data_IF_107407970584
#
_entry.id   IF_107407970584
#
_cell.length_a   1.000
_cell.length_b   1.000
_cell.length_c   1.000
_cell.angle_alpha   90.00
_cell.angle_beta   90.00
_cell.angle_gamma   90.00
#
_symmetry.space_group_name_H-M   'P 1'
#
loop_
_entity.id
_entity.type
_entity.pdbx_description
1 polymer ?
#
# COMPACT_ATOMS: atom_id res chain seq x y z
N UNK A 1 28.14 3.92 25.12
CA UNK A 1 27.01 3.52 23.75
C UNK A 1 25.94 2.15 24.42
N UNK A 2 24.72 2.25 24.98
CA UNK A 2 24.20 1.11 24.90
C UNK A 2 23.82 0.25 23.80
N UNK A 3 24.26 -1.20 23.97
CA UNK A 3 24.49 -1.73 22.86
C UNK A 3 22.93 -2.51 22.67
N UNK A 4 21.90 -1.55 21.71
CA UNK A 4 20.78 -1.95 21.61
C UNK A 4 20.33 -3.66 20.90
N UNK A 5 19.71 -4.39 21.63
CA UNK A 5 19.78 -5.61 21.11
C UNK A 5 19.49 -5.68 19.49
N UNK A 6 19.37 -6.37 18.46
CA UNK A 6 19.21 -6.09 17.08
C UNK A 6 17.96 -6.36 17.06
N UNK A 7 17.27 -7.49 17.87
CA UNK A 7 16.08 -7.46 17.38
C UNK A 7 14.68 -6.23 18.44
N UNK A 8 15.44 -5.24 19.14
CA UNK A 8 14.73 -3.80 19.44
C UNK A 8 14.73 -3.07 18.40
N UNK A 9 16.09 -2.96 17.41
CA UNK A 9 16.40 -2.48 16.89
C UNK A 9 15.95 -2.52 15.29
N UNK A 10 15.14 -3.79 14.97
CA UNK A 10 14.11 -4.41 13.63
C UNK A 10 13.11 -4.11 14.35
N UNK A 11 12.28 -4.20 15.67
CA UNK A 11 11.24 -3.59 16.02
C UNK A 11 10.55 -2.53 15.53
N UNK A 12 12.01 -1.37 15.88
CA UNK A 12 12.09 -0.14 15.40
C UNK A 12 11.78 0.42 14.04
N UNK A 13 12.66 -0.60 13.16
CA UNK A 13 12.51 -0.40 11.76
C UNK A 13 11.12 -1.11 11.32
N UNK A 14 10.93 -1.89 11.86
CA UNK A 14 9.18 -2.63 11.23
C UNK A 14 8.22 -1.70 11.74
N UNK A 15 7.84 -0.94 12.91
CA UNK A 15 6.87 -0.25 13.00
C UNK A 15 7.07 1.20 12.22
N UNK A 16 8.35 1.65 12.07
CA UNK A 16 8.73 2.84 11.21
C UNK A 16 8.34 2.58 9.43
N UNK A 17 8.45 1.44 9.30
CA UNK A 17 7.99 1.02 7.96
C UNK A 17 6.75 0.95 8.08
N UNK A 18 5.81 0.46 8.98
CA UNK A 18 4.69 0.32 8.75
C UNK A 18 3.90 1.43 8.47
N UNK A 19 3.98 2.28 9.45
CA UNK A 19 3.81 3.68 9.51
C UNK A 19 3.94 4.21 8.03
N UNK A 20 4.98 4.06 7.33
CA UNK A 20 5.24 4.75 6.20
C UNK A 20 4.27 4.42 5.29
N UNK A 21 4.15 2.95 5.03
CA UNK A 21 3.34 2.33 4.43
C UNK A 21 1.86 2.80 4.39
N UNK A 22 1.34 2.62 5.96
CA UNK A 22 0.17 3.36 6.22
C UNK A 22 0.01 4.91 5.50
N UNK A 23 0.95 5.69 5.96
CA UNK A 23 0.76 7.38 5.52
C UNK A 23 1.08 7.21 3.89
N UNK A 24 1.73 6.44 2.86
CA UNK A 24 1.47 6.21 1.48
C UNK A 24 -0.12 6.01 1.20
N UNK A 25 -0.06 4.87 1.86
CA UNK A 25 -1.55 4.21 1.22
C UNK A 25 -2.90 5.71 1.92
N UNK A 26 -2.60 6.53 2.75
CA UNK A 26 -3.11 7.66 2.95
C UNK A 26 -3.37 8.72 1.98
N UNK A 27 -2.20 8.97 1.63
CA UNK A 27 -1.73 9.76 0.49
C UNK A 27 -2.41 9.27 -1.02
N UNK A 28 -2.40 8.11 -1.59
CA UNK A 28 -2.67 7.52 -2.51
C UNK A 28 -4.07 7.52 -2.42
N UNK A 29 -5.00 7.12 -1.44
CA UNK A 29 -6.52 7.11 -1.55
C UNK A 29 -6.98 8.83 -1.71
N UNK A 30 -6.19 9.96 -1.08
CA UNK A 30 -6.15 11.17 -1.41
C UNK A 30 -6.57 11.73 -2.94
N UNK A 31 -5.22 11.16 -3.06
CA UNK A 31 -4.82 11.55 -4.50
C UNK A 31 -6.02 11.01 -5.54
N UNK A 32 -6.24 10.03 -5.62
CA UNK A 32 -7.43 9.02 -6.59
C UNK A 32 -8.48 9.68 -6.01
N UNK A 33 -9.30 10.29 -4.87
CA UNK A 33 -10.22 11.39 -4.85
C UNK A 33 -10.14 12.17 -5.36
N UNK A 34 -9.14 12.94 -5.70
CA UNK A 34 -9.18 13.99 -5.83
C UNK A 34 -9.17 14.08 -7.77
N UNK A 35 -8.44 12.97 -7.99
CA UNK A 35 -8.28 12.75 -9.70
C UNK A 35 -9.99 12.34 -10.17
N UNK A 36 -10.89 11.97 -9.36
CA UNK A 36 -12.00 11.28 -9.78
C UNK A 36 -12.51 12.25 -9.44
N UNK A 37 -13.27 13.17 -8.63
CA UNK A 37 -13.72 14.57 -8.57
C UNK A 37 -13.10 15.53 -9.83
N UNK A 38 -11.91 15.45 -9.90
CA UNK A 38 -11.54 16.29 -11.41
C UNK A 38 -12.07 15.43 -12.60
N UNK A 39 -11.90 14.10 -12.64
CA UNK A 39 -12.31 13.08 -13.81
C UNK A 39 -14.18 13.72 -14.30
N UNK A 40 -14.45 13.77 -12.88
CA UNK A 40 -16.11 14.24 -13.18
C UNK A 40 -16.94 15.57 -13.00
N UNK A 41 -15.95 17.00 -12.97
CA UNK A 41 -16.19 18.02 -12.84
C UNK A 41 -15.84 17.92 -14.24
N UNK A 42 -14.68 17.80 -14.86
CA UNK A 42 -14.68 17.70 -17.01
C UNK A 42 -15.51 17.17 -17.39
N UNK A 43 -16.18 15.78 -17.02
CA UNK A 43 -17.36 15.61 -18.03
C UNK A 43 -18.44 16.06 -17.61
N UNK A 44 -18.57 16.08 -16.63
CA UNK A 44 -19.95 17.02 -16.29
C UNK A 44 -19.75 18.78 -17.33
N UNK A 45 -19.10 19.00 -16.66
CA UNK A 45 -18.65 20.27 -17.69
C UNK A 45 -18.68 20.52 -19.42
N UNK A 46 -17.84 19.14 -20.15
CA UNK A 46 -18.19 18.56 -21.48
C UNK A 46 -19.63 18.24 -22.01
N UNK A 47 -19.85 17.60 -20.98
CA UNK A 47 -21.72 17.23 -21.39
C UNK A 47 -22.78 18.72 -21.00
N UNK A 48 -22.55 19.84 -20.22
CA UNK A 48 -23.23 20.36 -20.20
C UNK A 48 -22.94 21.85 -21.55
N UNK A 49 -21.23 21.47 -22.12
CA UNK A 49 -21.25 22.79 -23.40
C UNK A 49 -21.95 21.61 -24.55
N UNK A 50 -22.31 20.03 -24.59
CA UNK A 50 -22.86 19.84 -25.97
C UNK A 50 -24.05 19.74 -25.45
N UNK A 51 -25.11 19.96 -24.40
CA UNK A 51 -26.48 20.22 -24.10
C UNK A 51 -26.57 21.65 -24.54
N UNK A 52 -25.81 22.74 -24.21
CA UNK A 52 -25.45 23.94 -24.45
C UNK A 52 -25.61 24.21 -25.83
N UNK A 53 -24.77 23.77 -26.73
CA UNK A 53 -24.78 23.92 -28.06
C UNK A 53 -25.95 23.19 -29.24
N UNK A 54 -26.63 22.18 -28.52
CA UNK A 54 -27.56 21.47 -29.26
C UNK A 54 -28.88 21.81 -28.90
N UNK A 55 -28.99 22.55 -27.79
CA UNK A 55 -30.23 23.30 -27.32
C UNK A 55 -29.88 24.79 -27.75
N UNK A 56 -28.59 25.27 -28.11
CA UNK A 56 -29.31 26.60 -29.03
C UNK A 56 -29.00 26.50 -30.77
N UNK A 57 -28.71 25.13 -30.99
CA UNK A 57 -28.55 24.88 -32.58
C UNK A 57 -30.12 24.86 -32.41
N UNK A 58 -31.16 23.86 -32.14
CA UNK A 58 -31.85 23.66 -32.17
C UNK A 58 -33.71 25.05 -32.00
N UNK A 59 -33.10 25.73 -30.86
CA UNK A 59 -33.91 27.21 -30.81
C UNK A 59 -33.55 27.55 -31.74
N UNK A 60 -32.42 28.02 -32.56
CA UNK A 60 -32.26 29.28 -33.54
C UNK A 60 -32.35 28.34 -34.80
N UNK A 61 -32.52 27.12 -35.13
CA UNK A 61 -33.49 26.66 -36.56
C UNK A 61 -34.79 26.90 -36.34
N UNK A 62 -35.25 26.41 -34.74
CA UNK A 62 -36.84 26.77 -34.93
C UNK A 62 -37.28 28.02 -34.82
N UNK A 63 -36.55 29.03 -34.71
CA UNK A 63 -36.51 30.72 -34.96
C UNK A 63 -36.43 31.19 -35.96
N UNK A 64 -35.39 30.48 -37.10
CA UNK A 64 -35.36 30.80 -38.47
C UNK A 64 -36.45 30.51 -38.97
N UNK A 65 -37.35 29.24 -38.67
CA UNK A 65 -38.33 28.82 -39.53
C UNK A 65 -39.54 30.00 -38.97
N UNK A 66 -39.56 29.94 -37.57
CA UNK A 66 -40.41 31.37 -37.36
C UNK A 66 -40.53 32.58 -38.36
N UNK A 67 -38.92 32.83 -38.75
CA UNK A 67 -38.52 34.27 -39.30
C UNK A 67 -38.85 34.04 -41.07
N UNK A 68 -39.23 32.40 -41.50
CA UNK A 68 -39.58 32.30 -42.96
C UNK A 68 -40.82 32.46 -42.75
N UNK A 69 -41.85 32.17 -41.96
CA UNK A 69 -43.29 32.06 -41.67
C UNK A 69 -43.14 33.48 -41.80
N UNK A 70 -42.91 34.14 -41.12
CA UNK A 70 -43.34 35.92 -41.06
C UNK A 70 -43.10 36.33 -42.56
N UNK A 71 -42.28 35.64 -43.50
CA UNK A 71 -41.95 36.12 -44.71
C UNK A 71 -43.18 35.82 -45.75
N UNK A 72 -44.13 35.09 -45.36
CA UNK A 72 -45.46 35.17 -45.86
C UNK A 72 -46.43 36.63 -45.77
N UNK A 73 -45.95 37.94 -45.56
CA UNK A 73 -46.63 38.85 -45.35
C UNK A 73 -48.11 38.95 -46.10
N UNK A 74 -48.05 38.92 -47.52
CA UNK A 74 -49.22 38.90 -48.32
C UNK A 74 -50.36 37.61 -47.74
N UNK A 75 -50.08 36.73 -47.38
CA UNK A 75 -50.86 35.67 -46.63
C UNK A 75 -51.59 36.22 -45.43
N UNK A 76 -50.46 36.20 -44.53
CA UNK A 76 -50.85 37.02 -43.02
C UNK A 76 -51.63 38.05 -43.36
N UNK A 77 -51.32 38.70 -43.96
CA UNK A 77 -52.59 39.76 -44.35
C UNK A 77 -53.93 39.85 -44.98
N UNK A 78 -53.65 38.69 -45.94
CA UNK A 78 -55.32 38.14 -46.25
C UNK A 78 -56.20 36.91 -44.96
N UNK A 79 -55.21 37.18 -44.05
CA UNK A 79 -56.34 36.15 -43.00
C UNK A 79 -56.70 37.07 -42.02
N UNK A 80 -56.25 38.75 -42.26
CA UNK A 80 -57.10 39.43 -41.81
C UNK A 80 -58.38 40.04 -42.93
N UNK A 81 -58.07 39.68 -43.87
CA UNK A 81 -59.41 40.45 -44.58
C UNK A 81 -60.84 40.39 -44.64
N UNK A 82 -61.53 41.09 -45.11
CA UNK A 82 -63.20 40.82 -45.16
C UNK A 82 -63.78 39.99 -46.01
N UNK A 83 -62.98 39.64 -46.90
CA UNK A 83 -63.36 38.39 -48.34
C UNK A 83 -63.17 36.97 -47.83
N UNK A 84 -64.41 36.69 -47.53
CA UNK A 84 -64.49 35.12 -46.96
C UNK A 84 -63.54 33.98 -48.13
N UNK A 85 -63.81 34.37 -49.48
CA UNK A 85 -63.22 33.29 -49.99
C UNK A 85 -61.88 33.41 -50.15
N UNK A 86 -61.14 34.91 -50.04
CA UNK A 86 -59.80 34.83 -50.13
C UNK A 86 -58.91 34.62 -48.56
N UNK A 87 -59.76 34.46 -47.68
CA UNK A 87 -59.47 33.93 -46.36
C UNK A 87 -59.37 32.72 -46.29
N UNK A 88 -60.12 31.73 -46.84
CA UNK A 88 -60.37 30.69 -46.42
C UNK A 88 -59.34 30.06 -47.41
N UNK A 89 -59.02 30.62 -48.58
CA UNK A 89 -57.74 30.01 -49.44
C UNK A 89 -56.57 30.66 -48.88
N UNK A 90 -56.22 31.55 -48.11
CA UNK A 90 -55.14 32.24 -47.08
C UNK A 90 -54.80 30.74 -46.05
N UNK A 91 -56.17 30.72 -45.44
CA UNK A 91 -56.09 29.41 -43.90
C UNK A 91 -55.79 28.53 -44.50
N UNK A 92 -55.78 27.63 -46.18
CA UNK A 92 -55.58 26.77 -46.84
C UNK A 92 -54.27 26.58 -46.89
N UNK A 93 -53.98 27.96 -47.80
CA UNK A 93 -52.25 27.58 -48.09
C UNK A 93 -51.42 27.73 -46.72
N UNK A 94 -52.26 28.96 -45.74
CA UNK A 94 -50.78 29.13 -44.62
C UNK A 94 -50.99 27.90 -43.76
N UNK A 95 -52.19 26.87 -43.79
CA UNK A 95 -51.84 25.18 -43.07
C UNK A 95 -50.85 24.46 -44.25
N UNK A 96 -50.72 24.39 -45.74
CA UNK A 96 -49.52 23.73 -46.01
C UNK A 96 -48.69 23.87 -45.60
N UNK A 97 -47.86 25.08 -45.45
CA UNK A 97 -46.77 26.39 -45.32
C UNK A 97 -46.33 25.20 -44.00
N UNK A 98 -47.35 25.52 -42.90
CA UNK A 98 -47.24 25.19 -41.09
C UNK A 98 -46.78 23.92 -41.33
N UNK A 99 -47.61 22.50 -41.98
CA UNK A 99 -47.36 21.47 -42.63
C UNK A 99 -45.63 20.84 -42.93
N UNK A 100 -45.25 22.00 -43.91
CA UNK A 100 -43.96 21.51 -44.25
C UNK A 100 -43.01 21.90 -43.41
N UNK A 101 -43.39 23.29 -42.64
CA UNK A 101 -42.52 23.45 -41.70
C UNK A 101 -42.37 22.16 -40.60
N UNK A 102 -43.54 21.96 -40.04
CA UNK A 102 -43.34 20.79 -39.31
C UNK A 102 -42.67 19.70 -39.40
N UNK A 103 -42.92 19.05 -41.09
CA UNK A 103 -42.26 17.65 -41.19
C UNK A 103 -40.35 18.29 -41.93
N UNK A 104 -40.29 19.57 -42.02
CA UNK A 104 -38.60 19.93 -42.04
C UNK A 104 -37.86 20.24 -40.14
N UNK A 105 -38.93 20.55 -38.98
CA UNK A 105 -38.42 20.76 -38.29
C UNK A 105 -39.00 19.69 -37.13
N UNK A 106 -38.37 18.75 -37.15
CA UNK A 106 -38.77 17.28 -36.01
C UNK A 106 -38.80 17.99 -34.44
N UNK A 107 -38.06 18.84 -34.79
CA UNK A 107 -37.98 19.19 -33.20
C UNK A 107 -39.18 19.94 -32.66
N UNK A 108 -39.80 20.92 -33.43
CA UNK A 108 -41.38 21.27 -33.00
C UNK A 108 -42.28 20.46 -32.68
N UNK A 109 -42.83 20.93 -31.75
CA UNK A 109 -44.52 20.14 -31.62
C UNK A 109 -45.36 20.78 -32.49
N UNK A 110 -45.45 22.35 -32.37
CA UNK A 110 -46.39 22.51 -32.95
C UNK A 110 -46.04 23.98 -33.63
N UNK A 111 -46.65 24.56 -35.17
CA UNK A 111 -46.70 25.64 -35.35
C UNK A 111 -48.03 26.19 -35.34
N UNK A 112 -48.35 27.16 -35.16
CA UNK A 112 -49.75 27.91 -34.75
C UNK A 112 -49.35 29.21 -35.27
N UNK A 113 -51.18 29.89 -35.89
CA UNK A 113 -51.19 31.49 -36.65
C UNK A 113 -52.27 31.38 -35.43
N UNK A 114 -52.63 32.32 -34.21
CA UNK A 114 -53.55 32.83 -34.05
C UNK A 114 -54.28 34.12 -34.89
N UNK A 115 -54.95 34.60 -35.51
CA UNK A 115 -55.75 35.73 -35.26
C UNK A 115 -56.89 36.43 -34.64
N UNK A 116 -56.59 37.08 -34.00
CA UNK A 116 -57.22 37.98 -33.08
C UNK A 116 -58.08 38.48 -32.99
N UNK A 117 -58.68 39.04 -34.14
CA UNK A 117 -59.93 39.67 -34.79
C UNK A 117 -61.25 38.60 -34.74
N UNK A 118 -60.94 37.43 -35.46
CA UNK A 118 -61.98 36.22 -35.96
C UNK A 118 -61.65 35.29 -34.84
N UNK A 119 -61.38 34.82 -33.36
CA UNK A 119 -60.40 34.06 -32.73
C UNK A 119 -60.27 32.98 -33.24
N UNK A 120 -59.64 33.11 -35.03
CA UNK A 120 -59.42 31.52 -35.46
C UNK A 120 -58.07 31.14 -34.75
N UNK A 121 -57.65 29.80 -34.72
CA UNK A 121 -56.55 29.48 -35.04
C UNK A 121 -55.96 28.37 -35.85
N UNK A 122 -55.02 28.30 -36.98
CA UNK A 122 -54.07 27.05 -37.19
C UNK A 122 -53.00 26.67 -36.96
N UNK A 123 -53.05 25.54 -36.42
CA UNK A 123 -52.32 25.26 -36.11
C UNK A 123 -51.63 23.60 -36.44
N UNK A 124 -50.44 23.62 -37.16
CA UNK A 124 -49.57 21.86 -36.80
C UNK A 124 -49.03 21.52 -35.82
N UNK A 125 -49.52 20.03 -35.90
CA UNK A 125 -48.29 19.32 -34.96
C UNK A 125 -47.86 18.47 -35.21
N UNK A 126 -46.46 18.39 -34.73
CA UNK A 126 -45.87 16.84 -34.48
C UNK A 126 -46.12 15.76 -33.58
N UNK A 127 -46.64 16.18 -32.80
CA UNK A 127 -46.63 15.45 -31.59
C UNK A 127 -48.18 15.38 -31.16
N UNK A 128 -48.50 14.14 -30.20
CA UNK A 128 -49.47 14.26 -29.20
C UNK A 128 -49.88 15.34 -28.49
N UNK A 129 -50.55 16.48 -29.09
CA UNK A 129 -51.05 17.47 -28.59
C UNK A 129 -52.87 17.67 -28.34
N UNK A 130 -53.12 17.41 -27.04
CA UNK A 130 -54.70 17.07 -26.59
C UNK A 130 -55.43 18.36 -27.22
N UNK A 131 -57.09 18.54 -27.40
CA UNK A 131 -57.76 19.37 -27.67
C UNK A 131 -57.83 20.48 -26.59
N UNK A 132 -57.37 20.67 -25.36
CA UNK A 132 -57.46 20.93 -24.39
C UNK A 132 -56.02 21.87 -24.34
N UNK A 133 -55.39 20.87 -24.54
CA UNK A 133 -53.97 22.00 -24.77
C UNK A 133 -53.94 23.21 -25.85
N UNK A 134 -54.54 22.46 -27.21
CA UNK A 134 -54.85 23.58 -28.25
C UNK A 134 -55.79 24.72 -28.09
N UNK A 135 -56.74 24.32 -27.19
CA UNK A 135 -57.34 25.68 -26.80
C UNK A 135 -56.49 26.47 -25.58
N UNK A 136 -55.48 26.08 -24.78
CA UNK A 136 -54.98 26.92 -23.92
C UNK A 136 -53.76 27.33 -24.72
N UNK A 137 -53.01 27.13 -26.22
CA UNK A 137 -52.41 27.70 -27.24
C UNK A 137 -53.04 28.88 -27.25
N UNK A 138 -54.24 28.72 -27.61
CA UNK A 138 -54.86 30.03 -28.54
C UNK A 138 -55.14 31.25 -27.03
N UNK A 139 -55.33 30.47 -26.48
CA UNK A 139 -55.72 31.56 -25.42
C UNK A 139 -54.78 32.45 -24.79
N UNK A 140 -53.32 31.70 -24.42
CA UNK A 140 -51.94 32.06 -24.55
C UNK A 140 -51.45 32.79 -25.44
N UNK A 141 -51.72 32.36 -27.00
CA UNK A 141 -51.21 33.48 -27.54
C UNK A 141 -52.60 34.78 -28.01
N UNK A 142 -53.23 34.81 -27.45
CA UNK A 142 -54.59 35.64 -28.14
C UNK A 142 -53.82 36.35 -26.79
N UNK A 143 -53.90 36.22 -25.58
CA UNK A 143 -53.57 37.35 -24.79
C UNK A 143 -52.15 37.68 -24.64
N UNK A 144 -51.11 37.57 -25.62
CA UNK A 144 -49.58 37.73 -25.96
C UNK A 144 -49.74 38.50 -27.25
N UNK A 145 -51.10 38.72 -28.04
CA UNK A 145 -51.70 39.74 -28.89
C UNK A 145 -51.83 40.94 -28.57
N UNK A 146 -50.96 41.86 -27.74
CA UNK A 146 -50.94 43.32 -27.67
C UNK A 146 -50.99 43.90 -29.13
N UNK A 147 -51.73 44.92 -29.56
CA UNK A 147 -51.85 45.67 -30.87
C UNK A 147 -50.69 46.15 -30.94
N UNK A 148 -49.51 46.34 -30.03
CA UNK A 148 -48.42 47.02 -30.04
C UNK A 148 -47.27 46.18 -31.19
N UNK A 149 -46.59 46.97 -31.63
CA UNK A 149 -45.40 46.66 -32.85
C UNK A 149 -44.12 46.56 -32.21
N UNK A 150 -44.14 45.99 -31.26
CA UNK A 150 -42.41 45.22 -30.95
C UNK A 150 -43.08 43.69 -31.35
N UNK A 151 -42.03 43.44 -32.05
CA UNK A 151 -41.55 42.65 -32.60
C UNK A 151 -40.79 41.63 -31.38
N UNK A 152 -40.90 40.56 -31.39
CA UNK A 152 -40.00 39.62 -30.53
C UNK A 152 -40.19 39.63 -28.78
N UNK A 153 -40.55 38.62 -28.59
CA UNK A 153 -40.34 38.16 -27.46
C UNK A 153 -39.36 37.01 -27.27
N UNK A 154 -38.45 37.11 -26.63
CA UNK A 154 -37.67 35.65 -26.85
C UNK A 154 -38.51 34.43 -26.24
N UNK A 155 -37.80 33.18 -26.16
CA UNK A 155 -38.22 32.28 -25.75
C UNK A 155 -38.72 32.53 -24.30
N UNK A 156 -40.10 31.79 -24.05
CA UNK A 156 -40.79 32.11 -22.94
C UNK A 156 -41.20 30.57 -22.45
N UNK A 157 -41.66 30.25 -21.52
CA UNK A 157 -42.10 29.03 -21.06
C UNK A 157 -43.60 29.18 -19.91
N UNK A 158 -44.21 28.46 -20.26
CA UNK A 158 -45.47 28.08 -20.11
C UNK A 158 -46.07 26.75 -19.73
N UNK A 159 -46.77 26.65 -18.72
CA UNK A 159 -47.72 25.31 -18.75
C UNK A 159 -48.83 25.48 -19.27
N UNK A 160 -49.10 24.47 -20.66
CA UNK A 160 -50.51 23.75 -21.13
C UNK A 160 -50.90 22.84 -20.95
N UNK A 161 -52.28 22.71 -20.26
CA UNK A 161 -52.09 21.07 -19.80
C UNK A 161 -51.56 20.82 -18.94
N UNK A 162 -51.13 19.76 -18.99
CA UNK A 162 -49.76 18.73 -17.77
C UNK A 162 -48.65 18.84 -18.58
N UNK A 163 -47.90 19.48 -19.36
CA UNK A 163 -46.73 20.03 -19.64
C UNK A 163 -46.04 21.44 -20.36
N UNK A 164 -45.16 21.48 -19.48
CA UNK A 164 -44.18 22.75 -19.72
C UNK A 164 -44.01 22.80 -21.65
N UNK A 165 -44.29 24.12 -21.77
CA UNK A 165 -43.58 24.23 -23.75
C UNK A 165 -42.75 25.46 -23.29
N UNK A 166 -41.85 25.64 -23.87
CA UNK A 166 -41.08 27.03 -24.55
C UNK A 166 -41.60 27.36 -26.27
N UNK A 167 -41.67 28.34 -25.50
CA UNK A 167 -43.05 29.25 -27.03
C UNK A 167 -42.17 30.47 -27.01
N UNK A 168 -41.49 30.24 -28.69
CA UNK A 168 -41.06 32.12 -29.07
C UNK A 168 -42.53 31.95 -30.54
N UNK A 169 -43.08 33.53 -30.24
CA UNK A 169 -43.67 33.94 -31.06
C UNK A 169 -43.60 35.38 -31.47
N UNK A 170 -44.24 35.42 -32.73
CA UNK A 170 -43.92 36.65 -33.38
C UNK A 170 -45.34 37.39 -33.46
N UNK A 171 -45.62 38.88 -33.48
CA UNK A 171 -47.05 39.34 -33.38
C UNK A 171 -46.75 40.15 -34.84
N UNK A 172 -47.27 40.33 -36.06
CA UNK A 172 -47.51 40.69 -37.50
C UNK A 172 -49.58 41.11 -37.35
N UNK A 173 -49.70 41.70 -37.12
CA UNK A 173 -51.12 42.81 -37.45
C UNK A 173 -51.92 42.01 -36.03
N UNK A 174 -53.19 41.97 -36.59
CA UNK A 174 -53.61 41.11 -35.95
C UNK A 174 -53.05 39.16 -35.63
N UNK A 175 -52.49 39.06 -36.53
CA UNK A 175 -51.97 37.53 -36.01
C UNK A 175 -50.84 37.06 -34.99
N UNK A 176 -50.68 35.97 -34.56
CA UNK A 176 -49.86 35.72 -34.02
C UNK A 176 -49.30 34.31 -34.29
N UNK A 177 -48.01 34.45 -34.76
CA UNK A 177 -47.44 33.46 -35.71
C UNK A 177 -46.61 32.68 -34.05
N UNK A 178 -46.70 31.55 -33.60
CA UNK A 178 -45.80 30.90 -32.87
C UNK A 178 -44.89 29.70 -33.17
N UNK A 179 -44.31 29.09 -32.37
CA UNK A 179 -43.72 27.64 -32.16
C UNK A 179 -43.26 27.55 -31.19
N UNK A 180 -43.62 25.95 -30.84
CA UNK A 180 -44.00 25.49 -29.14
C UNK A 180 -42.93 24.35 -29.62
N UNK A 181 -41.92 23.84 -28.61
CA UNK A 181 -41.35 22.81 -28.14
C UNK A 181 -41.89 22.02 -26.64
N UNK A 182 -42.15 21.30 -26.28
CA UNK A 182 -42.75 20.57 -25.01
C UNK A 182 -41.37 20.32 -24.39
N UNK A 183 -41.13 19.87 -23.10
CA UNK A 183 -40.10 19.76 -22.22
C UNK A 183 -39.60 18.49 -22.63
N UNK A 184 -40.94 17.34 -22.72
CA UNK A 184 -40.62 15.63 -23.54
C UNK A 184 -39.76 15.97 -24.43
N UNK A 185 -40.09 16.75 -25.71
CA UNK A 185 -39.21 16.96 -26.43
C UNK A 185 -38.08 17.36 -26.93
N UNK A 186 -37.41 18.63 -25.90
CA UNK A 186 -36.44 18.71 -25.81
C UNK A 186 -35.73 17.62 -24.55
N UNK A 187 -36.29 17.08 -23.56
CA UNK A 187 -35.62 15.57 -23.16
C UNK A 187 -35.32 14.49 -23.44
N UNK A 188 -36.30 14.46 -24.99
CA UNK A 188 -35.84 13.83 -25.66
C UNK A 188 -34.77 13.77 -26.96
N UNK A 189 -34.59 14.97 -26.66
CA UNK A 189 -32.86 15.60 -27.57
C UNK A 189 -31.83 16.04 -26.87
N UNK A 190 -31.88 15.52 -25.72
CA UNK A 190 -30.71 16.03 -25.16
C UNK A 190 -30.55 14.08 -24.33
N UNK A 191 -31.74 13.43 -24.42
CA UNK A 191 -30.93 12.08 -24.21
C UNK A 191 -30.14 11.11 -25.01
N UNK A 192 -28.86 11.64 -25.22
CA UNK A 192 -28.29 10.83 -26.21
C UNK A 192 -27.82 9.48 -25.53
N UNK A 193 -27.74 8.57 -25.73
CA UNK A 193 -28.06 7.16 -24.93
C UNK A 193 -26.19 6.86 -24.66
N UNK A 194 -25.54 7.52 -24.65
CA UNK A 194 -24.00 7.24 -24.45
C UNK A 194 -23.94 7.89 -23.30
N UNK A 195 -24.60 8.00 -22.33
CA UNK A 195 -24.38 8.79 -20.83
C UNK A 195 -23.64 7.62 -20.11
N UNK A 196 -22.16 7.85 -19.79
CA UNK A 196 -21.52 7.06 -18.81
C UNK A 196 -21.77 7.45 -17.02
N UNK A 197 -22.55 8.51 -16.96
CA UNK A 197 -23.21 8.68 -15.42
C UNK A 197 -24.66 8.26 -15.81
N UNK A 198 -24.61 7.14 -14.54
CA UNK A 198 -26.10 6.65 -14.17
C UNK A 198 -26.51 7.88 -13.54
N UNK A 199 -27.79 8.11 -13.64
CA UNK A 199 -28.77 8.56 -12.46
C UNK A 199 -28.13 10.39 -12.81
N UNK A 200 -28.08 10.53 -14.10
CA UNK A 200 -27.76 12.57 -14.30
C UNK A 200 -29.03 13.01 -14.69
N UNK A 201 -29.11 13.98 -14.14
CA UNK A 201 -30.09 14.77 -14.92
C UNK A 201 -30.01 16.26 -15.48
N UNK A 202 -31.21 16.72 -16.30
CA UNK A 202 -30.57 17.92 -17.27
C UNK A 202 -31.45 19.14 -16.72
N UNK A 203 -31.43 20.12 -16.38
CA UNK A 203 -32.22 21.27 -15.90
C UNK A 203 -32.29 22.36 -16.63
N UNK A 204 -33.38 23.10 -17.14
CA UNK A 204 -33.38 24.11 -17.56
C UNK A 204 -34.44 25.31 -16.58
N UNK A 205 -33.27 26.42 -16.12
CA UNK A 205 -34.27 27.48 -15.20
C UNK A 205 -34.46 29.13 -15.77
N UNK A 206 -35.14 29.77 -15.24
CA UNK A 206 -34.86 30.77 -15.21
C UNK A 206 -33.83 31.82 -14.83
N UNK A 207 -33.63 33.32 -14.67
CA UNK A 207 -32.48 33.76 -14.17
C UNK A 207 -32.71 33.49 -12.46
N UNK A 208 -34.07 33.54 -12.44
CA UNK A 208 -33.94 33.28 -10.89
C UNK A 208 -33.79 31.79 -9.69
N UNK A 209 -33.24 31.12 -10.88
CA UNK A 209 -33.16 29.62 -10.21
C UNK A 209 -34.24 28.94 -9.99
N UNK A 210 -35.58 29.59 -10.71
CA UNK A 210 -36.88 28.44 -11.05
C UNK A 210 -36.55 27.32 -12.43
N UNK A 211 -36.78 26.39 -11.54
CA UNK A 211 -37.37 25.23 -12.76
C UNK A 211 -38.22 25.61 -13.82
N UNK A 212 -37.98 25.36 -14.75
CA UNK A 212 -38.81 25.19 -16.19
C UNK A 212 -38.66 23.94 -16.98
N UNK A 213 -37.84 23.52 -16.91
CA UNK A 213 -38.21 21.80 -17.45
C UNK A 213 -36.63 21.46 -17.14
N UNK A 214 -36.99 19.85 -16.97
CA UNK A 214 -35.94 19.24 -16.83
C UNK A 214 -36.00 17.28 -16.97
N UNK A 215 -35.07 16.63 -17.19
CA UNK A 215 -35.15 15.38 -17.24
C UNK A 215 -35.22 14.28 -15.65
N UNK A 216 -34.71 15.20 -14.99
CA UNK A 216 -35.36 14.60 -13.95
C UNK A 216 -36.41 14.07 -13.41
N UNK A 217 -37.24 12.93 -12.64
CA UNK A 217 -38.10 12.56 -11.85
C UNK A 217 -38.96 13.24 -10.68
N UNK A 218 -38.03 13.77 -10.05
CA UNK A 218 -38.02 14.65 -8.34
C UNK A 218 -38.46 16.19 -9.02
N UNK A 219 -39.08 16.95 -9.40
CA UNK A 219 -38.96 18.03 -9.60
C UNK A 219 -40.68 19.03 -9.91
N UNK A 220 -40.68 19.51 -9.31
CA UNK A 220 -41.79 20.35 -9.84
C UNK A 220 -42.00 21.92 -10.67
N UNK A 221 -42.60 22.54 -11.30
CA UNK A 221 -42.30 23.54 -12.79
C UNK A 221 -42.33 24.52 -11.54
N UNK A 222 -41.81 26.03 -11.57
CA UNK A 222 -41.22 27.09 -10.40
C UNK A 222 -40.30 26.73 -9.40
N UNK A 223 -40.24 25.43 -9.34
CA UNK A 223 -39.58 25.01 -7.58
C UNK A 223 -37.68 25.68 -8.49
N UNK A 224 -37.23 26.17 -7.33
CA UNK A 224 -35.87 26.64 -7.32
C UNK A 224 -35.22 25.58 -7.25
N UNK A 225 -34.15 25.70 -7.75
CA UNK A 225 -32.93 24.09 -8.38
C UNK A 225 -32.75 23.97 -6.53
N UNK A 226 -31.93 24.52 -5.79
CA UNK A 226 -31.35 24.86 -5.09
C UNK A 226 -32.39 23.82 -3.69
N UNK A 227 -33.67 23.41 -4.14
CA UNK A 227 -34.45 22.72 -3.17
C UNK A 227 -34.30 20.77 -3.43
N UNK A 228 -33.60 20.56 -4.75
CA UNK A 228 -33.28 18.94 -5.54
C UNK A 228 -32.05 19.03 -4.97
N UNK A 229 -30.58 19.87 -4.48
CA UNK A 229 -30.09 19.53 -2.97
C UNK A 229 -30.48 19.42 -1.70
N UNK A 230 -31.27 19.88 -1.08
CA UNK A 230 -31.40 20.29 -0.02
C UNK A 230 -32.80 18.68 0.08
N UNK A 231 -33.01 18.48 -0.54
CA UNK A 231 -34.14 16.90 -0.70
C UNK A 231 -33.03 15.81 -0.71
N UNK A 232 -32.05 15.79 -1.74
CA UNK A 232 -31.15 14.63 -1.32
C UNK A 232 -29.57 15.10 -1.38
N UNK A 233 -28.98 15.04 -0.50
CA UNK A 233 -27.92 15.57 -0.30
C UNK A 233 -26.61 15.14 -1.31
N UNK A 234 -27.52 13.80 -1.78
CA UNK A 234 -26.28 12.96 -2.64
C UNK A 234 -25.83 13.57 -4.19
N UNK A 235 -26.93 14.44 -4.60
CA UNK A 235 -26.93 15.48 -5.19
C UNK A 235 -26.07 16.34 -5.73
N UNK A 236 -25.13 16.60 -6.58
CA UNK A 236 -24.51 17.34 -6.99
C UNK A 236 -24.97 18.25 -7.87
N UNK A 237 -24.76 20.03 -8.15
CA UNK A 237 -25.91 20.25 -8.98
C UNK A 237 -24.90 21.36 -9.49
N UNK A 238 -24.39 20.90 -10.63
CA UNK A 238 -23.59 21.92 -11.63
C UNK A 238 -24.09 22.87 -12.83
N UNK A 239 -23.62 24.38 -12.48
CA UNK A 239 -24.28 25.30 -13.61
C UNK A 239 -23.51 25.44 -14.50
N UNK A 240 -24.27 25.55 -15.72
CA UNK A 240 -24.06 25.42 -17.45
C UNK A 240 -23.74 26.49 -17.73
N UNK A 241 -24.07 26.68 -18.84
CA UNK A 241 -23.99 28.14 -19.57
C UNK A 241 -25.37 29.12 -19.94
N UNK A 242 -25.35 30.14 -19.69
CA UNK A 242 -26.65 30.99 -20.02
C UNK A 242 -26.78 30.71 -21.46
N UNK A 243 -28.40 30.18 -21.58
CA UNK A 243 -28.68 29.99 -23.13
C UNK A 243 -29.87 31.26 -23.38
N UNK A 244 -29.73 31.75 -24.30
CA UNK A 244 -30.48 33.06 -24.91
C UNK A 244 -30.90 34.15 -23.79
N UNK A 245 -29.71 34.46 -23.27
CA UNK A 245 -30.03 35.35 -21.95
C UNK A 245 -31.03 35.29 -21.32
N UNK A 246 -31.79 34.57 -21.52
CA UNK A 246 -32.96 34.15 -20.42
C UNK A 246 -33.03 33.15 -19.49
N UNK A 247 -32.51 32.16 -19.88
CA UNK A 247 -32.16 30.21 -18.95
C UNK A 247 -30.67 30.31 -18.56
N UNK A 248 -30.84 30.10 -17.79
CA UNK A 248 -29.61 29.19 -16.99
C UNK A 248 -30.17 27.49 -17.00
N UNK A 249 -28.65 26.79 -17.79
CA UNK A 249 -28.61 25.22 -17.76
C UNK A 249 -28.08 25.10 -16.18
N UNK A 250 -28.86 23.56 -16.14
CA UNK A 250 -28.29 23.28 -14.71
C UNK A 250 -27.92 21.54 -14.88
N UNK A 251 -27.01 21.08 -14.38
CA UNK A 251 -26.89 19.62 -14.44
C UNK A 251 -26.77 19.04 -13.27
N UNK A 252 -27.62 17.66 -12.49
CA UNK A 252 -28.15 16.68 -11.79
C UNK A 252 -26.51 15.78 -12.15
N UNK A 253 -25.70 15.37 -10.74
CA UNK A 253 -25.24 14.28 -10.82
C UNK A 253 -25.47 13.60 -9.27
N UNK A 254 -26.15 12.42 -9.13
CA UNK A 254 -26.40 11.74 -8.10
C UNK A 254 -24.76 11.42 -7.89
N UNK A 255 -23.64 12.07 -7.12
CA UNK A 255 -22.39 11.28 -6.86
C UNK A 255 -22.39 10.14 -6.27
N UNK A 256 -21.98 9.13 -6.97
CA UNK A 256 -21.31 7.75 -6.74
C UNK A 256 -19.97 7.58 -6.12
N UNK A 257 -20.30 8.61 -4.72
CA UNK A 257 -18.77 8.29 -4.24
C UNK A 257 -18.86 6.65 -3.74
N UNK A 258 -19.70 6.27 -2.92
CA UNK A 258 -20.10 5.03 -2.52
C UNK A 258 -19.40 3.86 -4.25
N UNK A 259 -19.57 3.90 -4.79
CA UNK A 259 -18.68 3.08 -5.95
C UNK A 259 -17.40 2.96 -6.12
N UNK A 260 -16.60 4.66 -6.10
CA UNK A 260 -15.76 4.79 -6.17
C UNK A 260 -14.38 4.19 -5.10
N UNK A 261 -15.06 4.81 -4.12
CA UNK A 261 -14.89 4.35 -2.51
C UNK A 261 -14.97 3.19 -2.34
N UNK A 262 -15.73 2.31 -2.49
CA UNK A 262 -15.55 0.56 -2.40
C UNK A 262 -14.83 -0.16 -3.47
N UNK A 263 -14.27 0.05 -4.46
CA UNK A 263 -13.83 -0.61 -5.42
C UNK A 263 -11.76 -0.27 -4.99
N UNK A 264 -11.64 1.47 -4.95
CA UNK A 264 -10.13 1.24 -4.27
C UNK A 264 -10.12 1.29 -2.92
N UNK A 265 -10.90 0.81 -2.43
CA UNK A 265 -10.95 0.41 -0.56
C UNK A 265 -10.43 -0.59 -0.82
N UNK A 266 -11.48 -1.80 -1.60
CA UNK A 266 -10.82 -3.08 -1.53
C UNK A 266 -9.44 -3.58 -2.32
N UNK A 267 -9.16 -2.55 -3.23
CA UNK A 267 -8.01 -2.93 -3.23
C UNK A 267 -6.82 -2.29 -2.50
N UNK A 268 -6.64 -1.08 -1.96
CA UNK A 268 -5.45 -1.04 -0.86
C UNK A 268 -6.45 -1.57 0.72
N UNK A 269 -7.36 -2.21 0.71
CA UNK A 269 -6.82 -3.64 1.79
C UNK A 269 -6.39 -4.40 1.60
N UNK A 270 -6.50 -5.10 -0.04
CA UNK A 270 -5.66 -6.51 -0.42
C UNK A 270 -4.04 -6.26 0.10
N UNK A 271 -3.87 -4.47 -0.74
CA UNK A 271 -2.73 -4.11 -0.51
C UNK A 271 -2.02 -4.47 0.33
N UNK A 272 -2.62 -3.62 1.81
CA UNK A 272 -2.34 -3.86 2.70
C UNK A 272 -2.39 -5.46 3.40
N UNK A 273 -3.06 -6.48 3.10
CA UNK A 273 -3.20 -7.93 3.77
C UNK A 273 -1.54 -8.83 3.40
N UNK A 274 -1.70 -8.13 1.73
CA UNK A 274 -0.33 -8.77 1.27
C UNK A 274 1.00 -7.99 1.15
N UNK A 275 1.24 -6.97 1.87
CA UNK A 275 1.99 -6.35 2.82
C UNK A 275 2.11 -7.20 3.50
N UNK A 276 1.26 -6.79 4.64
CA UNK A 276 1.61 -7.65 5.72
C UNK A 276 1.91 -8.97 6.22
N UNK A 277 1.64 -9.63 5.11
CA UNK A 277 2.20 -11.58 4.67
C UNK A 277 3.59 -11.52 3.92
N UNK A 278 3.65 -10.25 3.23
CA UNK A 278 5.51 -10.71 2.88
C UNK A 278 5.76 -10.19 3.92
N UNK A 279 5.69 -9.31 4.77
CA UNK A 279 6.58 -9.43 5.92
C UNK A 279 6.89 -10.25 6.97
N UNK A 280 5.46 -10.77 7.26
CA UNK A 280 5.36 -11.66 8.07
C UNK A 280 6.71 -12.86 7.54
N UNK A 281 6.75 -12.85 5.94
CA UNK A 281 7.44 -14.27 5.89
C UNK A 281 8.57 -13.88 5.73
N UNK A 282 9.07 -12.41 5.89
CA UNK A 282 11.03 -11.83 5.35
C UNK A 282 11.37 -12.09 7.27
N UNK A 283 10.32 -11.65 8.15
CA UNK A 283 10.86 -11.86 9.70
C UNK A 283 11.06 -13.28 10.29
N UNK A 284 10.12 -13.88 9.33
CA UNK A 284 9.81 -15.35 9.93
C UNK A 284 11.79 -15.99 8.94
N UNK A 285 11.67 -15.71 7.86
CA UNK A 285 12.76 -16.38 7.16
C UNK A 285 14.30 -15.45 7.89
N UNK A 286 14.21 -14.74 8.22
CA UNK A 286 15.13 -13.93 8.92
C UNK A 286 15.58 -14.30 10.66
N UNK A 287 14.71 -14.95 11.08
CA UNK A 287 14.50 -15.45 12.73
C UNK A 287 14.76 -16.68 12.38
N UNK A 288 14.51 -17.49 11.38
CA UNK A 288 15.47 -18.88 11.15
C UNK A 288 16.77 -18.82 10.83
N UNK A 289 16.99 -18.32 9.42
CA UNK A 289 18.08 -18.10 8.77
C UNK A 289 19.75 -17.31 9.53
N UNK A 290 18.98 -16.79 10.08
CA UNK A 290 20.41 -15.74 10.58
C UNK A 290 19.99 -15.49 12.21
N UNK A 291 19.27 -15.18 12.91
CA UNK A 291 19.43 -14.89 14.11
C UNK A 291 19.00 -16.11 14.88
N UNK A 292 18.71 -16.74 14.95
CA UNK A 292 18.65 -19.00 15.32
C UNK A 292 20.29 -19.08 15.25
N UNK A 293 20.98 -19.11 14.25
CA UNK A 293 22.41 -19.12 13.82
C UNK A 293 23.10 -18.52 14.49
N UNK A 294 23.03 -17.45 14.83
CA UNK A 294 23.84 -16.87 15.79
C UNK A 294 23.94 -16.76 17.31
N UNK A 295 22.84 -16.91 17.23
CA UNK A 295 22.57 -17.32 18.68
C UNK A 295 23.26 -18.59 19.27
N UNK A 296 22.94 -19.56 18.28
CA UNK A 296 23.71 -20.71 18.60
C UNK A 296 25.28 -20.59 18.65
N UNK A 297 26.08 -19.63 17.98
CA UNK A 297 27.08 -19.77 17.69
C UNK A 297 27.86 -18.68 19.49
N UNK A 298 26.89 -17.69 19.44
CA UNK A 298 27.09 -17.48 20.71
C UNK A 298 27.01 -17.54 21.77
N UNK A 299 26.12 -19.26 22.01
CA UNK A 299 25.94 -19.68 22.87
C UNK A 299 27.29 -20.86 22.95
N UNK A 300 27.33 -21.42 22.17
CA UNK A 300 28.78 -22.16 21.95
C UNK A 300 29.76 -21.60 22.44
N UNK A 301 29.69 -20.07 21.88
CA UNK A 301 31.24 -19.54 22.11
C UNK A 301 31.31 -19.15 23.46
N UNK A 302 30.26 -18.80 24.18
CA UNK A 302 29.90 -19.28 25.42
C UNK A 302 30.53 -20.57 26.54
N UNK A 303 30.30 -21.56 25.60
CA UNK A 303 30.71 -23.04 26.26
C UNK A 303 32.28 -22.94 26.64
N UNK A 304 33.01 -22.90 24.84
CA UNK A 304 34.21 -22.58 24.68
C UNK A 304 35.05 -21.83 25.91
N UNK A 305 34.20 -20.46 26.01
CA UNK A 305 35.15 -20.35 26.80
C UNK A 305 34.86 -20.40 28.34
N UNK A 306 34.07 -21.38 29.45
CA UNK A 306 34.14 -21.91 30.45
C UNK A 306 34.16 -23.19 30.64
N UNK A 307 35.06 -23.36 29.37
CA UNK A 307 35.89 -24.57 29.43
C UNK A 307 35.42 -25.78 28.42
N UNK A 308 34.82 -25.54 28.12
CA UNK A 308 33.91 -26.88 27.23
C UNK A 308 33.97 -26.56 25.92
N UNK A 309 35.14 -27.37 25.26
CA UNK A 309 35.60 -27.61 24.49
C UNK A 309 35.37 -28.61 23.19
N UNK A 310 34.09 -29.06 23.84
CA UNK A 310 33.56 -29.94 22.82
C UNK A 310 32.41 -29.57 22.81
N UNK A 311 31.85 -28.59 22.57
CA UNK A 311 30.74 -27.53 22.07
C UNK A 311 30.99 -27.59 20.64
N UNK A 312 30.00 -28.11 20.01
CA UNK A 312 30.08 -27.47 18.36
C UNK A 312 28.61 -26.62 18.06
N UNK A 313 28.82 -26.25 17.15
CA UNK A 313 27.84 -25.32 16.64
C UNK A 313 26.50 -26.70 15.56
N UNK A 314 25.78 -26.56 16.17
CA UNK A 314 24.74 -27.78 15.46
C UNK A 314 23.69 -26.72 14.97
N UNK A 315 22.89 -25.94 14.31
CA UNK A 315 22.35 -25.16 14.10
C UNK A 315 21.85 -26.02 12.37
N UNK A 316 20.69 -25.67 11.80
CA UNK A 316 19.98 -26.10 10.63
C UNK A 316 19.85 -24.95 10.47
N UNK A 317 20.11 -24.48 8.96
CA UNK A 317 20.06 -23.64 8.24
C UNK A 317 19.90 -24.08 6.56
N UNK A 318 19.49 -23.30 5.65
CA UNK A 318 19.52 -23.45 4.20
C UNK A 318 20.22 -22.18 3.74
N UNK A 319 20.84 -21.27 4.27
CA UNK A 319 21.91 -20.84 3.57
C UNK A 319 23.17 -20.92 3.65
N UNK A 320 23.97 -21.36 2.35
CA UNK A 320 25.44 -21.84 1.93
C UNK A 320 26.10 -20.73 3.37
N UNK A 321 26.04 -19.28 2.95
CA UNK A 321 26.79 -18.52 3.70
C UNK A 321 27.05 -18.86 5.21
N UNK A 322 25.43 -19.51 5.77
CA UNK A 322 25.53 -19.95 7.51
C UNK A 322 26.44 -21.02 7.65
N UNK A 323 25.89 -21.82 6.59
CA UNK A 323 26.85 -23.41 6.72
C UNK A 323 27.93 -22.95 6.91
N UNK A 324 28.76 -22.22 5.54
CA UNK A 324 30.13 -22.34 5.37
C UNK A 324 30.96 -21.42 6.88
N UNK A 325 29.62 -20.55 7.48
CA UNK A 325 30.33 -19.81 8.82
C UNK A 325 30.32 -21.17 9.94
N UNK A 326 29.34 -22.02 10.13
CA UNK A 326 29.36 -23.29 11.01
C UNK A 326 30.39 -24.38 10.93
N UNK A 327 30.95 -24.31 9.71
CA UNK A 327 32.09 -25.26 9.63
C UNK A 327 33.13 -24.62 9.77
N UNK A 328 33.60 -23.32 9.37
CA UNK A 328 34.71 -22.68 9.87
C UNK A 328 35.00 -22.00 11.31
N UNK A 329 33.81 -21.94 11.99
CA UNK A 329 33.74 -21.98 13.69
C UNK A 329 34.08 -23.65 13.95
N UNK A 330 33.59 -24.09 13.69
CA UNK A 330 33.71 -25.57 14.30
C UNK A 330 35.19 -26.15 14.06
N UNK A 331 35.95 -25.84 12.89
CA UNK A 331 37.01 -25.86 12.57
C UNK A 331 37.92 -25.33 13.30
N UNK A 332 37.81 -23.79 13.60
CA UNK A 332 38.79 -23.07 14.83
C UNK A 332 38.63 -23.59 15.85
N UNK A 333 37.69 -23.80 16.45
CA UNK A 333 37.04 -24.75 17.25
C UNK A 333 37.85 -26.11 18.15
N UNK A 334 38.31 -26.87 16.74
CA UNK A 334 39.04 -28.02 16.76
C UNK A 334 40.66 -27.27 16.92
N UNK A 335 40.96 -26.37 15.93
CA UNK A 335 42.49 -26.26 15.70
C UNK A 335 42.94 -25.67 17.17
N UNK A 336 41.77 -25.16 17.80
CA UNK A 336 41.91 -24.37 19.51
C UNK A 336 41.94 -25.76 20.28
N UNK A 337 41.36 -26.52 20.32
CA UNK A 337 41.58 -28.27 21.30
C UNK A 337 42.97 -28.70 20.93
N UNK A 338 43.39 -28.83 19.74
CA UNK A 338 44.92 -29.76 19.03
C UNK A 338 45.93 -28.72 19.52
N UNK A 339 45.85 -27.31 19.64
CA UNK A 339 46.88 -26.67 19.94
C UNK A 339 47.17 -26.88 21.47
N UNK A 340 46.03 -27.21 22.26
CA UNK A 340 45.82 -26.87 23.51
C UNK A 340 46.17 -28.60 23.95
N UNK A 341 45.87 -29.58 23.70
CA UNK A 341 46.81 -30.58 23.62
C UNK A 341 47.84 -30.66 23.19
N UNK A 342 48.62 -30.29 22.32
CA UNK A 342 49.81 -30.37 21.97
C UNK A 342 50.77 -29.03 23.48
N UNK A 343 50.17 -28.01 23.75
CA UNK A 343 50.98 -27.30 24.87
C UNK A 343 50.94 -28.27 26.33
N UNK A 344 49.96 -28.78 26.38
CA UNK A 344 49.86 -29.84 27.60
C UNK A 344 51.19 -30.56 27.62
N UNK A 345 51.15 -31.48 26.08
CA UNK A 345 51.87 -32.36 26.04
C UNK A 345 53.11 -31.79 26.35
N UNK A 346 53.78 -30.79 25.91
CA UNK A 346 54.95 -29.49 25.73
C UNK A 346 55.55 -29.71 27.14
N UNK A 347 54.31 -28.96 27.77
CA UNK A 347 54.73 -28.58 29.56
C UNK A 347 54.58 -29.73 30.41
N UNK A 348 54.08 -31.21 29.65
CA UNK A 348 54.78 -32.45 30.30
C UNK A 348 55.90 -32.60 29.82
N UNK A 349 56.45 -32.80 28.75
CA UNK A 349 57.64 -33.18 28.33
C UNK A 349 58.82 -32.42 29.13
N UNK A 350 58.23 -30.99 29.38
CA UNK A 350 59.46 -29.97 30.14
C UNK A 350 59.41 -30.07 31.56
N UNK A 351 58.67 -30.77 32.50
CA UNK A 351 58.29 -31.36 33.12
C UNK A 351 59.31 -32.56 33.16
N UNK A 352 59.24 -33.19 32.80
CA UNK A 352 60.04 -34.50 32.30
C UNK A 352 61.70 -34.58 32.67
N UNK A 353 62.00 -33.52 31.16
CA UNK A 353 63.07 -32.98 31.79
C UNK A 353 63.74 -32.25 32.70
N UNK A 354 62.63 -30.95 33.28
CA UNK A 354 62.81 -30.39 34.56
C UNK A 354 63.72 -32.30 36.17
N UNK A 355 62.65 -32.86 35.47
CA UNK A 355 62.99 -34.02 37.18
C UNK A 355 64.20 -34.73 36.52
N UNK A 356 64.20 -35.17 35.21
CA UNK A 356 65.50 -35.69 34.68
C UNK A 356 67.04 -34.79 35.18
N UNK A 357 66.69 -33.34 34.81
CA UNK A 357 67.77 -32.27 35.40
C UNK A 357 68.05 -32.40 36.70
N UNK A 358 67.26 -32.32 37.75
CA UNK A 358 67.23 -32.49 38.98
C UNK A 358 68.27 -33.92 39.65
N UNK A 359 67.54 -34.87 39.10
CA UNK A 359 68.39 -36.31 39.39
C UNK A 359 69.72 -36.13 39.22
N UNK A 360 69.92 -35.97 37.68
CA UNK A 360 71.36 -35.86 37.23
C UNK A 360 72.32 -34.85 38.79
N UNK A 361 71.62 -33.82 39.05
CA UNK A 361 72.30 -32.81 40.09
C UNK A 361 72.38 -33.34 41.36
N UNK A 362 71.74 -34.23 41.97
CA UNK A 362 71.94 -35.08 43.06
C UNK A 362 73.27 -36.09 43.21
N UNK A 363 73.28 -36.65 42.02
CA UNK A 363 74.18 -37.78 42.18
C UNK A 363 75.39 -37.61 41.98
N UNK A 364 76.10 -36.28 41.75
CA UNK A 364 77.38 -36.21 41.78
C UNK A 364 77.65 -35.76 43.46
N UNK A 365 77.04 -35.02 43.99
CA UNK A 365 77.37 -34.77 46.02
C UNK A 365 77.25 -35.92 46.34
N UNK A 366 76.48 -36.98 45.69
CA UNK A 366 76.34 -38.34 46.81
C UNK A 366 77.89 -38.94 46.35
N UNK A 367 78.55 -38.85 45.46
CA UNK A 367 79.48 -39.54 44.63
C UNK A 367 80.95 -39.18 45.96
N UNK A 368 81.07 -37.69 45.58
CA UNK A 368 82.34 -37.09 46.44
C UNK A 368 81.75 -37.23 47.96
N UNK A 369 80.62 -37.43 48.63
CA UNK A 369 80.55 -37.65 49.82
C UNK A 369 81.14 -39.10 50.03
N UNK A 370 80.80 -40.08 49.17
CA UNK A 370 80.73 -41.24 49.68
C UNK A 370 82.44 -41.77 49.28
N UNK A 371 83.12 -41.00 48.26
CA UNK A 371 84.51 -40.61 47.95
C UNK A 371 85.42 -40.55 49.05
N UNK A 372 85.03 -38.93 49.85
CA UNK A 372 85.17 -38.66 51.18
C UNK A 372 85.49 -39.73 52.13
N UNK A 373 84.19 -40.21 52.14
CA UNK A 373 84.36 -41.42 53.69
C UNK A 373 85.20 -42.80 53.49
N UNK A 374 85.20 -42.86 51.78
CA UNK A 374 85.86 -44.09 51.71
C UNK A 374 87.74 -43.47 52.36
N UNK A 375 87.61 -42.21 51.72
CA UNK A 375 89.30 -41.54 52.23
C UNK A 375 89.46 -41.43 53.74
N UNK A 376 88.05 -40.96 54.29
CA UNK A 376 88.46 -41.14 55.54
C UNK A 376 88.68 -42.22 56.29
N UNK A 377 88.02 -43.44 55.75
CA UNK A 377 88.10 -44.75 56.15
C UNK A 377 89.79 -45.44 56.21
N UNK A 378 89.98 -45.27 54.83
CA UNK A 378 91.56 -45.55 54.55
C UNK A 378 92.53 -44.57 55.47
N UNK A 379 92.27 -43.55 56.00
CA UNK A 379 93.42 -42.81 56.71
C UNK A 379 93.35 -43.37 58.25
N UNK A 380 92.14 -43.99 58.72
CA UNK A 380 91.84 -44.39 59.77
C UNK A 380 92.53 -45.96 59.89
N UNK A 381 92.72 -46.67 58.81
CA UNK A 381 93.22 -47.80 59.03
C UNK A 381 92.14 -49.36 59.08
N UNK A 382 91.09 -48.77 58.92
CA UNK A 382 89.82 -49.59 58.57
C UNK A 382 89.35 -50.24 57.51
N UNK A 383 90.50 -50.98 57.16
CA UNK A 383 90.53 -52.03 55.60
C UNK A 383 89.13 -52.97 55.78
N UNK A 384 88.72 -53.66 56.72
CA UNK A 384 87.05 -54.45 56.16
C UNK A 384 86.23 -52.97 56.19
N UNK A 385 85.74 -51.84 57.07
CA UNK A 385 84.92 -51.23 56.94
C UNK A 385 84.76 -50.63 55.59
N UNK A 386 86.23 -50.23 55.11
CA UNK A 386 86.37 -49.66 53.44
C UNK A 386 85.65 -50.89 52.77
N UNK A 387 86.37 -51.96 52.55
CA UNK A 387 85.72 -53.11 51.69
C UNK A 387 84.39 -53.36 51.99
N UNK A 388 83.46 -53.28 53.04
CA UNK A 388 81.78 -53.51 53.24
C UNK A 388 81.96 -51.95 52.71
N UNK A 389 82.09 -50.81 52.75
CA UNK A 389 81.15 -49.79 52.30
C UNK A 389 81.71 -49.35 50.81
N UNK A 390 82.71 -49.90 50.15
CA UNK A 390 82.68 -50.16 48.44
C UNK A 390 81.89 -51.28 48.22
N UNK A 391 81.98 -51.98 48.44
CA UNK A 391 80.63 -52.86 48.18
C UNK A 391 79.29 -52.67 48.00
N UNK A 392 78.94 -51.86 49.48
CA UNK A 392 77.51 -51.57 49.22
C UNK A 392 77.14 -50.19 48.72
N UNK A 393 78.26 -49.42 48.30
CA UNK A 393 78.23 -48.41 47.47
C UNK A 393 78.06 -48.64 45.75
N UNK A 394 78.98 -49.53 45.75
CA UNK A 394 78.79 -50.25 44.19
C UNK A 394 77.38 -51.04 43.97
N UNK A 395 77.17 -51.70 45.16
CA UNK A 395 75.43 -51.91 45.09
C UNK A 395 74.66 -51.10 44.79
N UNK A 396 74.56 -50.30 45.45
CA UNK A 396 73.38 -49.07 45.35
C UNK A 396 73.54 -48.23 44.60
N UNK A 397 74.92 -47.81 43.56
CA UNK A 397 75.23 -47.08 42.46
C UNK A 397 74.55 -48.28 41.06
N UNK A 398 74.80 -49.62 40.99
CA UNK A 398 74.39 -50.59 40.38
C UNK A 398 72.68 -50.05 40.25
N UNK A 399 72.31 -50.40 41.65
CA UNK A 399 70.54 -50.16 41.70
C UNK A 399 70.42 -48.66 41.17
N UNK A 400 70.94 -47.87 41.48
CA UNK A 400 70.48 -46.33 40.90
C UNK A 400 70.59 -46.29 39.34
N UNK A 401 71.37 -46.87 38.73
CA UNK A 401 71.29 -46.89 37.38
C UNK A 401 70.55 -47.58 36.87
N UNK A 402 70.11 -49.12 37.12
CA UNK A 402 69.45 -49.62 36.65
C UNK A 402 68.12 -49.85 36.65
N UNK A 403 67.11 -48.89 37.55
CA UNK A 403 65.76 -48.62 38.35
C UNK A 403 65.36 -47.52 37.43
N UNK A 404 66.23 -46.87 37.09
CA UNK A 404 65.69 -45.48 36.50
C UNK A 404 64.03 -45.45 35.97
N UNK A 405 63.04 -44.90 36.71
CA UNK A 405 61.71 -44.75 36.07
C UNK A 405 61.27 -46.22 35.75
N UNK A 406 61.40 -47.03 36.16
CA UNK A 406 60.75 -48.39 36.25
C UNK A 406 60.23 -49.07 37.51
N UNK A 407 58.98 -49.66 37.60
CA UNK A 407 58.98 -50.51 39.03
C UNK A 407 59.46 -51.24 38.83
N UNK A 408 59.97 -51.64 40.34
CA UNK A 408 60.82 -52.79 40.74
C UNK A 408 60.22 -53.79 41.99
N UNK A 409 60.61 -54.87 41.78
CA UNK A 409 60.30 -55.72 42.98
C UNK A 409 60.19 -55.05 44.32
N UNK A 410 59.36 -55.24 45.00
CA UNK A 410 59.56 -54.86 46.50
C UNK A 410 60.59 -55.23 47.44
N UNK A 411 60.99 -56.63 46.76
CA UNK A 411 62.53 -57.33 47.34
C UNK A 411 63.86 -56.17 46.97
N UNK A 412 63.31 -56.13 45.69
CA UNK A 412 64.78 -55.57 45.52
C UNK A 412 65.09 -54.11 46.18
N UNK A 413 63.93 -53.72 46.30
CA UNK A 413 63.89 -52.47 46.88
C UNK A 413 64.34 -52.16 48.64
N UNK A 414 63.74 -53.48 49.21
CA UNK A 414 64.15 -53.49 50.18
C UNK A 414 65.97 -54.01 50.71
N UNK A 415 66.27 -54.73 49.56
CA UNK A 415 67.95 -54.88 49.60
C UNK A 415 68.25 -54.15 49.45
N UNK A 416 67.96 -52.93 48.50
CA UNK A 416 68.85 -51.99 48.25
C UNK A 416 68.69 -50.49 49.40
N UNK A 417 67.79 -50.51 50.35
CA UNK A 417 67.28 -49.68 51.06
C UNK A 417 68.49 -50.51 52.49
N UNK A 418 68.48 -51.71 52.83
CA UNK A 418 69.34 -52.32 53.62
C UNK A 418 71.08 -51.85 53.28
N UNK A 419 71.51 -52.02 52.05
CA UNK A 419 72.44 -52.12 51.84
C UNK A 419 72.89 -50.86 51.96
N UNK A 420 71.84 -49.90 51.83
CA UNK A 420 72.33 -48.22 51.85
C UNK A 420 72.25 -47.72 53.42
N UNK A 421 71.56 -48.11 54.41
CA UNK A 421 71.61 -48.07 55.55
C UNK A 421 72.62 -48.88 56.04
N UNK A 422 73.34 -50.07 55.33
CA UNK A 422 74.64 -50.06 56.19
C UNK A 422 75.70 -49.35 56.20
N UNK A 423 75.95 -48.66 54.85
CA UNK A 423 76.63 -47.78 54.59
C UNK A 423 76.36 -46.26 55.27
N UNK A 424 75.34 -45.98 55.17
CA UNK A 424 75.07 -45.21 56.27
C UNK A 424 75.88 -45.28 57.68
N UNK A 425 75.20 -46.14 58.26
CA UNK A 425 75.53 -46.82 59.50
C UNK A 425 77.65 -47.08 59.77
N UNK A 426 77.63 -47.08 58.66
CA UNK A 426 79.58 -46.83 58.77
C UNK A 426 80.16 -45.68 58.54
N UNK A 427 79.19 -44.37 58.26
CA UNK A 427 79.64 -43.25 57.85
C UNK A 427 79.48 -42.52 58.66
N UNK A 428 78.24 -42.94 59.58
CA UNK A 428 77.64 -41.85 60.92
C UNK A 428 77.87 -42.97 61.94
N UNK A 429 78.80 -43.90 62.84
CA UNK A 429 78.95 -44.85 63.56
C UNK A 429 78.11 -43.77 65.09
N UNK A 430 77.57 -44.60 65.67
CA UNK A 430 77.18 -44.79 66.31
C UNK A 430 75.83 -43.42 66.29
N UNK A 431 75.74 -42.80 65.85
CA UNK A 431 74.70 -41.79 65.45
C UNK A 431 73.55 -42.07 65.20
N UNK A 432 72.87 -43.40 64.94
CA UNK A 432 71.21 -43.65 64.88
C UNK A 432 71.76 -44.92 64.67
N UNK A 433 70.31 -46.05 64.95
CA UNK A 433 70.04 -47.37 65.38
C UNK A 433 68.55 -47.39 64.15
N UNK A 434 68.95 -48.30 63.19
CA UNK A 434 67.58 -48.92 62.42
C UNK A 434 67.40 -50.31 62.96
N UNK A 435 65.31 -50.28 63.08
CA UNK A 435 64.95 -51.44 63.18
C UNK A 435 64.26 -51.41 61.93
N UNK A 436 64.20 -52.93 61.05
CA UNK A 436 63.21 -52.72 59.88
C UNK A 436 62.56 -54.17 60.33
N UNK A 437 61.37 -53.86 60.67
CA UNK A 437 60.09 -54.82 60.41
C UNK A 437 59.46 -54.73 58.80
N UNK A 438 60.00 -56.48 58.63
CA UNK A 438 59.22 -56.15 57.08
C UNK A 438 58.23 -57.80 57.19
N UNK A 439 57.58 -57.51 57.13
CA UNK A 439 56.47 -58.50 56.60
C UNK A 439 56.93 -60.15 55.76
#
# INVERSE_FOLDING_TARGET
>A
MKKRKIRRTMGVFFTTFLLLQIILLFLYKAFIVDIAKKNEENLVENTLQIYHNTMEGVLERLDDNLDLLLGYRLLLTQLNGENNLEKVKAQYKMLQILKERCKDTKEADAYAVVNCKDNSILIQRNGNITYDTIKDIKKYLQKRNTFDKTPTSGWTSTVMGEQVYLVKYYNYGANTIAVLISEKRLDSLLNYNDMSIKEAAFYLTDKKGKILCGSGEDWTYGEAIENLQKQDPSISIYRGSVLEDAYQMYYSVKSSEYAAYSTSGIVIFGFLVLSLLFFGTIVWYMQKEIFQPIADLSWVSRKIHSGDFRARAEYNTNSYEMEEVKQAYNDMVQTILEMRVEKYEQELRMKDVQLKYIHMQLKPHYFLNALSTINSMVYQHEEENVHTFIQAFSQNIRYMFRTGLHTVPLQDEIKNASGYLEMQRLMYRDCFYVYMDIP
#
